data_IF_814739638319
#
_entry.id   IF_814739638319
#
_cell.length_a   1.000
_cell.length_b   1.000
_cell.length_c   1.000
_cell.angle_alpha   90.00
_cell.angle_beta   90.00
_cell.angle_gamma   90.00
#
_symmetry.space_group_name_H-M   'P 1'
#
loop_
_entity.id
_entity.type
_entity.pdbx_description
1 polymer ?
#
# COMPACT_ATOMS: atom_id res chain seq x y z
N UNK A 1 4.38 -23.24 32.79
CA UNK A 1 4.78 -22.21 33.29
C UNK A 1 6.34 -21.21 33.12
N UNK A 2 7.35 -22.01 33.21
CA UNK A 2 9.26 -21.70 32.71
C UNK A 2 9.32 -21.47 31.00
N UNK A 3 8.49 -21.92 30.02
CA UNK A 3 8.78 -21.65 28.92
C UNK A 3 7.99 -20.71 28.13
N UNK A 4 7.36 -19.97 28.69
CA UNK A 4 6.83 -18.62 28.07
C UNK A 4 7.69 -17.67 28.71
N UNK A 5 8.21 -17.33 30.02
CA UNK A 5 9.10 -16.07 30.47
C UNK A 5 10.42 -16.33 29.44
N UNK A 6 11.40 -17.42 29.06
CA UNK A 6 12.35 -17.48 28.09
C UNK A 6 12.12 -17.22 26.53
N UNK A 7 10.86 -17.40 26.37
CA UNK A 7 10.73 -17.08 25.25
C UNK A 7 10.25 -15.56 25.09
N UNK A 8 9.99 -14.89 25.97
CA UNK A 8 9.15 -13.27 26.29
C UNK A 8 10.61 -12.82 25.75
N UNK A 9 11.68 -13.17 27.05
CA UNK A 9 13.11 -12.38 27.42
C UNK A 9 13.97 -12.97 26.26
N UNK A 10 13.81 -14.01 25.21
CA UNK A 10 14.13 -14.12 23.98
C UNK A 10 13.42 -12.99 23.20
N UNK A 11 12.46 -12.49 22.90
CA UNK A 11 11.69 -11.97 21.96
C UNK A 11 11.80 -10.62 22.37
N UNK A 12 12.32 -9.96 23.42
CA UNK A 12 13.06 -8.60 23.91
C UNK A 12 14.57 -8.49 23.80
N UNK A 13 14.91 -9.39 23.68
CA UNK A 13 16.50 -9.10 23.56
C UNK A 13 16.32 -9.07 21.99
N UNK A 14 16.23 -10.03 20.84
CA UNK A 14 15.94 -9.75 19.27
C UNK A 14 15.44 -8.41 19.03
N UNK A 15 14.32 -8.07 19.75
CA UNK A 15 13.55 -6.49 19.21
C UNK A 15 14.73 -5.49 19.88
N UNK A 16 15.34 -5.92 21.09
CA UNK A 16 16.19 -4.79 20.95
C UNK A 16 17.50 -4.96 19.43
N UNK A 17 17.74 -6.20 19.38
CA UNK A 17 18.99 -6.21 18.28
C UNK A 17 18.41 -5.57 16.84
N UNK A 18 17.32 -5.86 16.74
CA UNK A 18 16.60 -4.62 15.59
C UNK A 18 17.22 -3.35 15.67
N UNK A 19 15.95 -3.00 16.96
CA UNK A 19 16.19 -1.61 17.15
C UNK A 19 17.20 -0.99 16.89
N UNK A 20 18.69 -1.48 17.83
CA UNK A 20 19.71 -0.51 17.78
C UNK A 20 20.20 -0.47 16.11
N UNK A 21 20.13 -1.66 15.35
CA UNK A 21 20.82 -1.64 14.43
C UNK A 21 20.15 -0.35 13.26
N UNK A 22 18.78 -0.39 13.35
CA UNK A 22 18.03 0.15 13.22
C UNK A 22 18.41 2.19 13.37
N UNK A 23 18.58 1.92 14.56
CA UNK A 23 19.19 3.21 15.35
C UNK A 23 20.48 3.54 14.68
N UNK A 24 21.10 3.20 15.00
CA UNK A 24 22.66 2.83 14.11
C UNK A 24 22.29 3.24 12.32
N UNK A 25 21.62 2.53 11.69
CA UNK A 25 21.31 3.03 10.71
C UNK A 25 20.72 4.73 9.99
N UNK A 26 19.75 5.18 11.31
CA UNK A 26 18.87 6.23 10.87
C UNK A 26 20.26 6.75 11.72
N UNK A 27 21.20 6.86 12.35
CA UNK A 27 22.45 8.01 12.80
C UNK A 27 23.05 8.08 11.61
N UNK A 28 23.37 7.11 10.42
CA UNK A 28 23.92 7.17 9.42
C UNK A 28 23.27 7.96 8.49
N UNK A 29 22.03 7.80 8.12
CA UNK A 29 20.93 8.46 6.89
C UNK A 29 21.11 10.53 7.24
N UNK A 30 21.17 10.18 8.95
CA UNK A 30 21.07 11.31 9.87
C UNK A 30 22.06 12.50 9.33
N UNK A 31 23.54 11.70 9.00
CA UNK A 31 24.25 12.65 8.90
C UNK A 31 23.88 13.31 7.15
N UNK A 32 23.11 12.45 6.71
CA UNK A 32 22.82 13.93 5.14
C UNK A 32 22.53 15.29 5.79
N UNK A 33 22.78 16.59 4.89
CA UNK A 33 22.27 17.55 5.29
C UNK A 33 20.58 18.04 5.12
N UNK A 34 20.11 16.78 4.48
CA UNK A 34 18.66 17.05 3.69
C UNK A 34 18.27 16.20 5.24
N UNK A 35 18.79 15.34 5.51
CA UNK A 35 17.65 14.68 6.43
C UNK A 35 17.10 15.47 7.86
N UNK A 36 16.14 15.49 8.18
CA UNK A 36 15.78 16.35 9.61
C UNK A 36 15.44 15.21 10.56
N UNK A 37 14.73 14.04 9.88
CA UNK A 37 14.17 12.66 11.00
C UNK A 37 14.32 11.71 10.32
N UNK A 38 14.75 10.68 10.81
CA UNK A 38 14.40 9.34 10.62
C UNK A 38 13.51 8.52 12.02
N UNK A 39 11.92 7.65 11.23
CA UNK A 39 12.27 6.81 12.17
C UNK A 39 11.62 5.58 11.66
N UNK A 40 11.83 4.48 12.33
CA UNK A 40 10.92 3.40 11.75
C UNK A 40 9.39 3.21 12.17
N UNK A 41 8.87 2.56 11.15
CA UNK A 41 7.41 1.92 11.92
C UNK A 41 7.32 0.22 11.30
N UNK A 42 6.35 0.24 11.80
CA UNK A 42 5.55 -1.47 11.78
C UNK A 42 6.00 -2.32 12.73
N UNK A 43 6.62 -3.54 11.83
CA UNK A 43 7.18 -4.41 13.22
C UNK A 43 8.46 -4.67 14.06
N UNK A 44 9.50 -3.56 13.62
CA UNK A 44 10.57 -2.77 14.27
C UNK A 44 9.72 -1.75 15.56
N UNK A 45 8.91 -0.98 15.47
CA UNK A 45 8.16 -0.51 15.70
C UNK A 45 7.53 -0.79 17.03
N UNK A 46 6.47 -1.99 16.68
CA UNK A 46 5.70 -2.40 17.20
C UNK A 46 6.38 -3.69 18.53
N UNK A 47 7.50 -3.78 17.90
CA UNK A 47 8.15 -4.82 18.52
C UNK A 47 8.03 -6.78 17.81
N UNK A 48 7.31 -6.39 17.11
CA UNK A 48 6.14 -7.89 16.24
C UNK A 48 7.55 -8.28 15.12
N UNK A 49 8.81 -8.74 15.75
CA UNK A 49 9.99 -8.47 14.66
C UNK A 49 10.10 -10.44 14.71
N UNK A 50 10.49 -10.95 13.57
CA UNK A 50 10.35 -12.11 13.38
C UNK A 50 12.29 -12.32 13.03
N UNK A 51 13.19 -13.01 13.84
CA UNK A 51 14.34 -12.59 13.51
C UNK A 51 14.90 -13.45 12.60
N UNK A 52 15.70 -12.70 11.63
CA UNK A 52 16.34 -12.92 10.55
C UNK A 52 14.96 -13.36 9.07
N UNK A 53 14.06 -12.81 9.28
CA UNK A 53 13.18 -12.53 8.34
C UNK A 53 12.37 -11.40 8.28
N UNK A 54 12.63 -10.54 9.06
CA UNK A 54 11.56 -9.34 8.95
C UNK A 54 12.90 -8.19 8.54
N UNK A 55 12.43 -7.23 8.07
CA UNK A 55 13.09 -6.29 7.35
C UNK A 55 12.85 -5.10 8.52
N UNK A 56 13.57 -4.24 8.51
CA UNK A 56 13.79 -2.76 9.01
C UNK A 56 13.24 -1.72 7.65
N UNK A 57 12.10 -1.27 7.79
CA UNK A 57 10.83 -0.37 6.96
C UNK A 57 11.76 1.03 7.65
N UNK A 58 12.17 1.36 7.09
CA UNK A 58 12.82 3.56 7.26
C UNK A 58 11.87 4.01 6.85
N UNK A 59 12.15 5.00 7.40
CA UNK A 59 11.23 6.52 6.77
C UNK A 59 11.79 7.83 7.04
N UNK A 60 13.05 7.92 6.03
CA UNK A 60 13.79 9.68 6.28
C UNK A 60 12.52 11.22 5.65
N UNK A 61 12.42 11.79 6.86
CA UNK A 61 12.44 12.77 7.03
C UNK A 61 13.19 13.85 6.53
N UNK A 62 13.30 14.30 4.71
CA UNK A 62 13.79 15.42 4.26
C UNK A 62 13.30 16.39 4.11
N UNK A 63 13.99 17.78 4.82
CA UNK A 63 13.97 19.33 4.52
C UNK A 63 12.75 19.43 3.43
N UNK A 64 11.91 20.30 3.54
CA UNK A 64 10.45 20.75 2.78
C UNK A 64 11.63 21.46 1.68
N UNK A 65 11.51 21.34 0.39
CA UNK A 65 12.44 22.02 -1.03
C UNK A 65 12.05 23.15 -1.10
N UNK A 66 13.29 24.17 -0.83
CA UNK A 66 12.85 25.77 -0.95
C UNK A 66 12.65 26.30 -2.11
N UNK A 67 11.83 27.53 -2.39
CA UNK A 67 11.74 28.24 -3.33
C UNK A 67 12.22 28.02 -4.80
N UNK A 68 12.08 26.46 -5.40
CA UNK A 68 12.38 26.62 -7.01
C UNK A 68 13.17 25.55 -7.17
N UNK A 69 13.59 24.58 -5.99
CA UNK A 69 14.66 23.61 -5.89
C UNK A 69 14.17 22.68 -5.26
N UNK A 70 13.89 21.54 -5.99
CA UNK A 70 13.43 20.31 -5.60
C UNK A 70 14.73 19.35 -4.66
N UNK A 71 15.69 20.02 -4.21
CA UNK A 71 16.61 18.71 -3.57
C UNK A 71 17.11 17.49 -4.17
N UNK A 72 17.05 17.63 -5.74
CA UNK A 72 17.46 16.32 -6.22
C UNK A 72 19.33 16.15 -6.14
N UNK A 73 20.25 17.05 -5.94
CA UNK A 73 21.44 16.61 -5.69
C UNK A 73 21.37 15.92 -4.15
N UNK A 74 20.67 16.61 -3.09
CA UNK A 74 20.52 15.99 -1.88
C UNK A 74 20.11 14.75 -1.87
N UNK A 75 18.95 14.52 -2.67
CA UNK A 75 18.12 12.97 -2.88
C UNK A 75 19.01 11.79 -3.22
N UNK A 76 20.45 12.85 -4.00
CA UNK A 76 20.65 11.41 -5.19
C UNK A 76 22.41 11.19 -3.95
N UNK A 77 22.84 12.02 -3.27
CA UNK A 77 23.43 12.05 -1.97
C UNK A 77 22.90 10.90 -0.87
N UNK A 78 22.26 11.07 -0.62
CA UNK A 78 21.44 10.40 0.25
C UNK A 78 20.97 9.03 -0.10
N UNK A 79 21.04 8.74 -1.84
CA UNK A 79 20.58 7.07 -2.18
C UNK A 79 22.32 6.49 -2.10
N UNK A 80 23.52 7.22 -2.33
CA UNK A 80 24.15 6.83 -2.64
C UNK A 80 24.56 6.46 -0.92
N UNK A 81 24.51 7.00 0.35
CA UNK A 81 24.31 6.65 1.67
C UNK A 81 23.46 5.13 1.48
N UNK A 82 22.42 5.13 1.62
CA UNK A 82 21.33 4.38 1.18
C UNK A 82 22.37 3.22 1.11
N UNK A 83 22.47 2.88 -0.60
CA UNK A 83 23.22 2.09 -0.84
C UNK A 83 24.54 1.51 0.12
N UNK A 84 25.07 2.22 0.49
CA UNK A 84 25.92 1.62 1.46
C UNK A 84 25.96 0.90 2.17
N UNK A 85 24.77 1.88 3.14
CA UNK A 85 23.92 1.52 4.19
C UNK A 85 23.71 -0.45 4.15
N UNK A 86 23.01 -0.27 2.83
CA UNK A 86 22.10 -1.75 2.72
C UNK A 86 23.39 -2.72 2.52
N UNK A 87 24.78 -2.38 2.32
CA UNK A 87 25.82 -3.28 2.15
C UNK A 87 26.36 -3.74 3.36
N UNK A 88 26.31 -3.00 4.56
CA UNK A 88 26.78 -3.57 6.15
C UNK A 88 25.20 -3.60 6.60
N UNK A 89 24.17 -3.01 6.59
CA UNK A 89 23.04 -3.79 7.24
C UNK A 89 21.94 -4.20 5.96
N UNK A 90 21.91 -5.27 5.42
CA UNK A 90 21.18 -5.71 4.64
C UNK A 90 19.85 -6.39 4.98
N UNK A 91 19.10 -5.74 6.43
CA UNK A 91 17.97 -6.09 6.85
C UNK A 91 17.55 -4.69 6.50
N UNK A 92 18.16 -3.42 6.09
CA UNK A 92 17.41 -2.36 5.89
C UNK A 92 16.62 -3.04 4.71
N UNK A 93 15.67 -2.84 4.55
CA UNK A 93 14.60 -3.29 3.03
C UNK A 93 14.02 -2.64 2.97
N UNK A 94 12.71 -2.00 2.93
CA UNK A 94 12.14 -0.36 2.76
C UNK A 94 12.85 0.74 3.08
N UNK A 95 12.92 2.03 2.39
CA UNK A 95 13.11 2.94 2.59
C UNK A 95 11.80 3.95 2.15
N UNK A 96 10.95 4.76 3.07
CA UNK A 96 10.05 5.68 2.27
C UNK A 96 11.20 7.29 3.03
N UNK A 97 10.96 8.28 1.84
CA UNK A 97 11.97 9.32 1.62
C UNK A 97 10.75 10.47 1.45
N UNK A 98 10.20 11.22 2.71
CA UNK A 98 8.97 11.85 2.69
C UNK A 98 9.77 13.57 3.19
N UNK A 99 8.93 14.48 2.89
CA UNK A 99 9.06 15.59 3.04
C UNK A 99 8.02 15.89 4.37
N UNK A 100 8.01 17.09 5.32
CA UNK A 100 6.68 17.16 6.22
C UNK A 100 5.55 17.43 5.74
N UNK A 101 4.79 18.05 4.52
CA UNK A 101 4.07 17.91 3.82
C UNK A 101 3.71 16.63 3.29
N UNK A 102 4.42 16.08 3.02
CA UNK A 102 4.52 14.35 2.70
C UNK A 102 3.47 13.76 3.69
N UNK A 103 4.52 13.87 4.28
CA UNK A 103 3.54 12.97 5.91
C UNK A 103 2.26 13.27 5.78
N UNK A 104 1.91 14.74 6.00
CA UNK A 104 0.61 15.10 6.18
C UNK A 104 -0.63 14.81 5.13
N UNK A 105 0.20 14.93 4.03
CA UNK A 105 -1.18 14.25 2.68
C UNK A 105 -1.29 13.06 2.37
N UNK A 106 0.08 11.98 2.45
CA UNK A 106 -0.07 11.03 3.16
C UNK A 106 -0.86 10.04 3.75
N UNK A 107 -1.21 11.20 5.07
CA UNK A 107 -1.95 10.43 6.29
C UNK A 107 -3.38 10.92 6.00
N UNK A 108 -3.64 12.39 5.55
CA UNK A 108 -4.94 12.83 4.21
C UNK A 108 -5.69 11.99 3.78
N UNK A 109 -5.02 10.96 2.86
CA UNK A 109 -5.10 10.12 1.85
C UNK A 109 -5.70 8.93 2.36
N UNK A 110 -4.54 8.77 3.79
CA UNK A 110 -4.90 7.11 4.07
C UNK A 110 -4.77 7.45 5.60
N UNK A 111 -6.17 7.81 6.14
CA UNK A 111 -6.52 7.78 7.67
C UNK A 111 -6.11 6.62 8.11
N UNK A 112 -6.18 5.36 7.49
CA UNK A 112 -5.81 3.96 8.50
C UNK A 112 -4.17 3.83 8.52
N UNK A 113 -3.51 4.13 7.38
CA UNK A 113 -2.14 3.73 7.75
C UNK A 113 -1.84 4.97 8.78
N UNK A 114 -2.04 6.11 8.56
CA UNK A 114 -1.94 7.33 9.65
C UNK A 114 -2.14 7.11 10.89
N UNK A 115 -3.20 6.80 11.08
CA UNK A 115 -3.33 6.21 12.71
C UNK A 115 -2.78 5.27 12.99
N UNK A 116 -1.83 4.03 12.30
CA UNK A 116 -1.18 2.98 12.62
C UNK A 116 0.42 3.68 12.84
N UNK A 117 0.49 4.54 11.92
CA UNK A 117 2.29 5.38 12.11
C UNK A 117 2.45 6.33 13.06
N UNK A 118 1.26 7.45 13.30
CA UNK A 118 0.97 7.93 14.48
C UNK A 118 0.93 7.28 15.95
N UNK A 119 0.53 6.07 16.36
CA UNK A 119 0.82 5.37 17.61
C UNK A 119 1.84 4.40 17.69
N UNK A 120 2.65 4.34 16.57
CA UNK A 120 3.81 3.17 16.42
C UNK A 120 4.65 3.73 16.09
N UNK A 121 5.04 4.72 15.35
CA UNK A 121 6.07 5.05 14.72
C UNK A 121 7.45 5.53 16.04
N UNK A 122 9.01 5.12 15.52
CA UNK A 122 9.70 5.57 16.39
C UNK A 122 10.71 6.56 16.11
N UNK A 123 10.89 7.57 16.58
CA UNK A 123 11.86 8.71 15.98
C UNK A 123 12.96 7.91 16.53
N UNK A 124 13.97 8.01 15.52
CA UNK A 124 15.28 6.99 16.28
C UNK A 124 16.39 7.94 15.76
N UNK A 125 15.97 8.88 14.85
CA UNK A 125 16.96 10.25 15.13
C UNK A 125 16.48 11.83 14.59
N UNK A 126 16.95 12.97 14.89
CA UNK A 126 16.00 14.21 14.59
C UNK A 126 14.77 14.47 15.42
N UNK A 127 13.82 15.57 15.20
CA UNK A 127 13.11 15.99 15.61
C UNK A 127 11.81 14.46 15.48
N UNK A 128 10.89 14.70 16.50
CA UNK A 128 9.90 13.60 16.38
C UNK A 128 8.78 14.24 15.59
N UNK A 129 8.22 13.71 14.46
CA UNK A 129 7.36 13.59 13.54
C UNK A 129 5.99 13.60 13.39
N UNK A 130 5.69 14.73 13.60
CA UNK A 130 3.95 15.27 13.83
C UNK A 130 2.66 14.70 12.90
N UNK A 131 2.17 13.49 13.25
CA UNK A 131 1.45 13.21 11.94
C UNK A 131 -0.31 13.92 12.47
N UNK A 132 -0.93 14.14 11.92
CA UNK A 132 -2.39 14.84 11.59
C UNK A 132 -3.35 13.75 12.45
N UNK A 133 -3.97 14.25 13.65
CA UNK A 133 -4.78 13.27 14.13
C UNK A 133 -5.82 13.12 13.90
N UNK A 134 -6.34 12.18 12.69
CA UNK A 134 -7.50 11.97 11.92
C UNK A 134 -8.22 11.21 12.21
N UNK A 135 -9.79 11.05 12.28
CA UNK A 135 -10.69 10.26 12.46
C UNK A 135 -10.11 8.85 11.45
N UNK A 136 -10.28 7.80 11.83
CA UNK A 136 -10.33 6.89 10.72
C UNK A 136 -11.42 6.53 9.33
N UNK A 137 -11.55 6.79 7.86
CA UNK A 137 -12.55 6.66 7.46
C UNK A 137 -12.41 5.35 6.77
N UNK A 138 -13.67 4.80 6.96
CA UNK A 138 -13.89 2.99 6.49
C UNK A 138 -14.02 2.99 5.29
N UNK A 139 -13.80 3.74 4.51
CA UNK A 139 -12.98 3.69 3.04
C UNK A 139 -11.22 3.82 2.78
N UNK A 140 -10.68 4.30 3.84
CA UNK A 140 -9.52 3.57 3.68
C UNK A 140 -8.98 2.72 4.13
N UNK A 141 -10.19 2.00 5.27
CA UNK A 141 -9.93 0.46 5.85
C UNK A 141 -10.55 -0.47 4.58
N UNK A 142 -11.62 0.36 3.90
CA UNK A 142 -11.53 -1.11 2.86
C UNK A 142 -10.77 -1.08 1.78
N UNK A 143 -9.85 0.16 1.62
CA UNK A 143 -8.54 -0.13 0.56
C UNK A 143 -7.51 -1.00 1.17
N UNK A 144 -7.20 -0.70 2.59
CA UNK A 144 -6.41 -1.31 3.12
C UNK A 144 -6.62 -2.69 3.05
N UNK A 145 -8.35 -3.60 3.01
CA UNK A 145 -8.87 -4.70 3.20
C UNK A 145 -7.90 -5.17 1.64
N UNK A 146 -8.24 -4.61 0.84
CA UNK A 146 -8.59 -4.84 -0.49
C UNK A 146 -6.71 -5.00 -1.22
N UNK A 147 -5.98 -3.89 -0.32
CA UNK A 147 -4.73 -3.71 -1.43
C UNK A 147 -3.89 -5.05 -0.69
N UNK A 148 -3.89 -6.15 -0.16
CA UNK A 148 -3.29 -6.96 0.08
C UNK A 148 -3.34 -8.22 -0.98
N UNK A 149 -4.07 -7.85 -1.38
CA UNK A 149 -4.49 -8.73 -2.91
C UNK A 149 -3.57 -8.50 -4.03
N UNK A 150 -2.79 -7.50 -3.85
CA UNK A 150 -1.96 -7.01 -5.19
C UNK A 150 -0.74 -8.03 -5.13
N UNK A 151 -0.29 -8.12 -4.24
CA UNK A 151 0.77 -9.28 -4.57
C UNK A 151 1.10 -9.97 -3.59
N UNK A 152 0.63 -9.90 -2.23
CA UNK A 152 1.19 -10.49 -1.07
C UNK A 152 0.35 -11.94 -0.69
N UNK A 153 -1.00 -11.73 -1.15
CA UNK A 153 -1.56 -13.18 -0.92
C UNK A 153 -1.01 -14.14 -1.94
N UNK A 154 -0.79 -13.80 -3.21
CA UNK A 154 0.00 -14.59 -4.44
C UNK A 154 1.05 -15.16 -3.45
N UNK A 155 2.16 -14.67 -3.28
CA UNK A 155 3.61 -14.32 -3.00
C UNK A 155 3.43 -15.27 -2.09
N UNK A 156 2.65 -15.38 -0.93
CA UNK A 156 2.79 -15.85 0.58
C UNK A 156 2.32 -17.50 -0.06
N UNK A 157 1.21 -17.56 -0.70
CA UNK A 157 0.44 -18.71 -0.99
C UNK A 157 1.44 -19.57 -2.05
N UNK A 158 2.66 -19.15 -3.11
CA UNK A 158 3.01 -19.87 -3.68
C UNK A 158 4.51 -19.95 -2.91
N UNK A 159 5.02 -19.45 -1.82
CA UNK A 159 5.92 -19.37 -0.86
C UNK A 159 5.56 -20.37 -0.24
N UNK A 160 4.52 -20.82 -0.06
CA UNK A 160 4.14 -21.67 1.18
C UNK A 160 4.26 -20.90 2.77
N UNK A 161 4.10 -19.48 2.65
CA UNK A 161 4.83 -18.63 3.98
C UNK A 161 3.15 -18.56 4.58
N UNK A 162 3.19 -19.59 5.90
CA UNK A 162 2.53 -19.97 6.82
C UNK A 162 2.34 -19.07 7.46
N UNK A 163 3.34 -17.86 7.75
CA UNK A 163 3.34 -16.76 8.50
C UNK A 163 2.85 -15.54 8.14
N UNK A 164 3.07 -15.13 6.63
CA UNK A 164 2.66 -14.10 5.95
C UNK A 164 0.95 -14.54 5.73
N UNK A 165 0.80 -16.05 5.63
CA UNK A 165 -0.81 -16.17 5.36
C UNK A 165 -1.69 -15.63 6.15
N UNK A 166 -0.97 -16.08 7.76
CA UNK A 166 -1.75 -15.51 8.92
C UNK A 166 -1.87 -14.23 9.35
N UNK A 167 -0.71 -13.31 8.52
CA UNK A 167 -0.66 -12.44 8.98
C UNK A 167 -1.70 -11.31 8.36
N UNK A 168 -1.96 -11.93 6.74
CA UNK A 168 -2.66 -11.06 5.97
C UNK A 168 -3.89 -11.37 6.09
N UNK A 169 -4.38 -12.58 6.69
CA UNK A 169 -5.85 -12.85 7.11
C UNK A 169 -6.03 -11.90 8.31
N UNK A 170 -4.94 -11.93 9.48
CA UNK A 170 -5.18 -10.80 10.47
C UNK A 170 -5.64 -9.26 10.52
N UNK A 171 -4.23 -9.44 9.67
CA UNK A 171 -4.23 -7.87 8.39
C UNK A 171 -5.45 -7.47 7.79
N UNK A 172 -6.39 -8.67 7.19
CA UNK A 172 -7.55 -8.02 6.44
C UNK A 172 -8.69 -7.89 7.33
N UNK A 173 -8.55 -8.98 8.68
CA UNK A 173 -9.71 -9.01 9.43
C UNK A 173 -9.83 -7.35 10.16
N UNK A 174 -8.85 -6.95 10.44
CA UNK A 174 -8.58 -6.14 10.99
C UNK A 174 -9.38 -4.37 10.20
N UNK A 175 -8.82 -4.54 9.57
CA UNK A 175 -8.93 -3.39 8.16
C UNK A 175 -10.45 -3.71 7.96
N UNK A 176 -11.37 -4.78 7.60
CA UNK A 176 -12.57 -5.20 7.39
C UNK A 176 -13.33 -4.59 8.88
N UNK A 177 -12.92 -4.87 10.15
CA UNK A 177 -13.46 -4.87 11.58
C UNK A 177 -13.52 -3.22 11.48
N UNK A 178 -12.59 -2.43 10.77
CA UNK A 178 -12.73 -0.79 10.67
C UNK A 178 -13.76 -0.15 9.90
N UNK A 179 -13.96 -0.78 8.86
CA UNK A 179 -14.47 -0.43 7.23
C UNK A 179 -15.96 -0.91 7.73
N UNK A 180 -16.56 -1.77 9.09
CA UNK A 180 -17.76 -2.19 9.38
C UNK A 180 -18.21 -1.45 10.46
N UNK A 181 -17.03 -0.59 10.84
CA UNK A 181 -17.26 0.10 12.23
C UNK A 181 -17.30 -0.90 13.52
N UNK A 182 -16.82 -1.86 13.46
CA UNK A 182 -17.21 -2.78 14.30
C UNK A 182 -15.87 -2.15 15.38
N UNK A 183 -14.54 -1.39 14.93
CA UNK A 183 -13.80 -0.65 15.39
C UNK A 183 -13.58 0.74 15.18
N UNK A 184 -13.43 1.24 15.70
CA UNK A 184 -13.31 2.74 15.31
C UNK A 184 -11.97 3.07 15.37
N UNK A 185 -10.76 2.16 15.04
CA UNK A 185 -9.23 2.46 14.28
C UNK A 185 -8.89 1.57 14.92
N UNK A 186 -7.59 0.79 13.77
CA UNK A 186 -7.11 -0.81 13.71
C UNK A 186 -6.36 -0.63 14.95
N UNK A 187 -6.18 -1.93 15.18
CA UNK A 187 -5.41 -2.67 15.96
C UNK A 187 -4.12 -1.73 15.32
N UNK A 188 -2.74 -1.47 16.77
CA UNK A 188 -1.54 -1.37 16.17
C UNK A 188 -0.48 -2.83 15.64
N UNK A 189 -0.36 -3.81 16.70
CA UNK A 189 -0.26 -4.91 16.99
C UNK A 189 -0.87 -5.78 16.17
N UNK A 190 -0.59 -6.69 15.21
CA UNK A 190 -1.14 -8.25 15.00
C UNK A 190 -1.39 -9.18 15.85
N UNK A 191 -0.65 -9.44 17.01
CA UNK A 191 -0.84 -10.04 18.08
C UNK A 191 -2.44 -9.75 18.70
N UNK A 192 -2.52 -8.35 19.11
CA UNK A 192 -4.12 -7.93 18.96
C UNK A 192 -4.41 -8.07 18.22
N UNK A 193 -4.89 -7.38 17.11
CA UNK A 193 -5.47 -8.42 15.72
C UNK A 193 -6.12 -9.47 15.87
N UNK A 194 -5.10 -10.68 16.06
CA UNK A 194 -4.98 -12.05 16.06
C UNK A 194 -6.17 -12.28 17.64
N UNK A 195 -5.58 -11.73 18.54
CA UNK A 195 -6.69 -12.24 19.86
C UNK A 195 -7.81 -11.73 19.68
N UNK A 196 -8.51 -10.24 19.09
CA UNK A 196 -9.55 -10.08 18.72
C UNK A 196 -10.40 -10.49 17.98
N UNK A 197 -9.96 -11.42 16.75
CA UNK A 197 -10.23 -12.32 15.38
C UNK A 197 -10.68 -13.02 16.39
N UNK A 198 -10.14 -13.89 16.94
CA UNK A 198 -10.19 -15.39 17.62
C UNK A 198 -10.98 -15.43 18.61
N UNK A 199 -11.62 -14.34 19.31
CA UNK A 199 -12.14 -14.34 20.66
C UNK A 199 -13.44 -13.46 19.70
N UNK A 200 -13.55 -13.25 18.31
CA UNK A 200 -15.16 -12.60 17.56
C UNK A 200 -16.05 -14.08 17.00
N UNK A 201 -17.61 -14.04 17.24
CA UNK A 201 -18.27 -14.90 16.17
C UNK A 201 -17.83 -15.20 15.09
N UNK A 202 -16.88 -14.44 14.32
CA UNK A 202 -16.67 -14.49 13.10
C UNK A 202 -15.51 -15.89 13.05
N UNK A 203 -14.61 -16.04 14.21
CA UNK A 203 -13.58 -16.81 13.94
C UNK A 203 -14.38 -18.44 14.17
N UNK A 204 -15.38 -17.92 15.12
CA UNK A 204 -16.07 -19.61 15.34
C UNK A 204 -16.95 -20.08 13.88
N UNK A 205 -17.51 -19.20 13.31
CA UNK A 205 -17.82 -19.69 12.03
C UNK A 205 -16.91 -20.23 10.84
N UNK A 206 -15.55 -19.34 11.59
CA UNK A 206 -14.22 -19.87 10.32
C UNK A 206 -13.92 -21.05 10.89
N UNK A 207 -14.55 -22.46 11.74
CA UNK A 207 -14.25 -23.80 12.03
C UNK A 207 -13.66 -23.96 13.14
N UNK A 208 -13.41 -22.73 14.18
CA UNK A 208 -12.98 -22.80 15.37
C UNK A 208 -11.72 -23.37 15.51
N UNK A 209 -10.84 -22.16 16.58
CA UNK A 209 -9.93 -22.82 17.39
C UNK A 209 -8.73 -22.78 16.59
N UNK A 210 -7.72 -22.23 15.96
CA UNK A 210 -6.80 -22.49 15.04
C UNK A 210 -7.04 -22.34 13.91
N UNK A 211 -6.75 -20.74 13.03
CA UNK A 211 -6.48 -21.03 11.12
C UNK A 211 -5.34 -21.35 11.26
N UNK A 212 -5.56 -22.57 9.95
CA UNK A 212 -4.83 -23.36 9.77
C UNK A 212 -4.05 -22.68 8.45
N UNK A 213 -3.06 -22.41 8.46
CA UNK A 213 -2.39 -21.35 7.54
C UNK A 213 -2.52 -21.59 6.03
N UNK A 214 -2.97 -22.70 5.35
CA UNK A 214 -3.59 -23.27 4.71
C UNK A 214 -5.52 -22.90 4.47
N UNK A 215 -5.78 -22.75 5.54
CA UNK A 215 -7.06 -22.33 5.38
C UNK A 215 -7.25 -20.30 5.04
N UNK A 216 -6.46 -19.46 5.19
CA UNK A 216 -6.46 -18.23 5.43
C UNK A 216 -6.80 -17.86 4.03
N UNK A 217 -6.37 -18.07 2.94
CA UNK A 217 -6.98 -17.86 1.40
C UNK A 217 -8.51 -17.89 1.72
N UNK A 218 -8.98 -18.94 2.03
CA UNK A 218 -10.55 -19.08 2.19
C UNK A 218 -11.09 -18.05 2.77
N UNK A 219 -10.41 -17.66 4.47
CA UNK A 219 -10.84 -17.03 5.13
C UNK A 219 -10.92 -15.33 4.63
N UNK A 220 -9.95 -14.97 3.75
CA UNK A 220 -9.68 -13.52 3.17
C UNK A 220 -10.82 -13.65 2.20
N UNK A 221 -10.81 -14.75 1.13
CA UNK A 221 -11.96 -14.61 0.35
C UNK A 221 -13.49 -14.54 0.65
N UNK A 222 -13.76 -15.53 1.83
CA UNK A 222 -15.09 -14.79 2.69
C UNK A 222 -15.39 -13.61 3.12
N UNK A 223 -14.41 -13.15 4.01
CA UNK A 223 -14.49 -11.88 4.36
C UNK A 223 -14.43 -10.76 3.11
N UNK A 224 -13.93 -10.96 1.82
CA UNK A 224 -14.07 -10.17 0.52
C UNK A 224 -15.61 -10.18 0.76
N UNK A 225 -16.32 -11.44 0.21
CA UNK A 225 -17.94 -11.44 0.19
C UNK A 225 -18.05 -10.54 0.91
N UNK A 226 -17.97 -11.13 2.45
CA UNK A 226 -19.12 -10.31 3.45
C UNK A 226 -18.93 -8.62 3.34
N UNK A 227 -17.77 -8.23 3.02
CA UNK A 227 -17.25 -7.01 2.81
C UNK A 227 -17.90 -6.39 1.42
N UNK A 228 -18.08 -6.79 0.64
CA UNK A 228 -18.10 -6.46 -0.81
C UNK A 228 -20.13 -6.72 -0.80
N UNK A 229 -21.03 -7.25 -0.32
CA UNK A 229 -22.25 -7.52 0.19
C UNK A 229 -23.09 -6.84 0.83
N UNK A 230 -22.18 -6.00 1.77
CA UNK A 230 -22.01 -4.67 2.27
C UNK A 230 -22.16 -3.48 1.46
N UNK A 231 -21.27 -3.38 0.43
CA UNK A 231 -20.88 -1.98 0.37
C UNK A 231 -21.18 -1.74 -1.60
N UNK A 232 -21.52 -2.83 -2.32
CA UNK A 232 -21.30 -3.25 -3.28
C UNK A 232 -22.93 -4.08 -3.90
N UNK A 233 -23.28 -3.70 -5.25
CA UNK A 233 -24.12 -5.12 -5.54
C UNK A 233 -23.99 -6.19 -5.55
N UNK A 234 -24.90 -7.09 -5.66
CA UNK A 234 -24.28 -8.53 -5.61
C UNK A 234 -23.73 -9.32 -7.66
N UNK A 235 -22.87 -9.29 -7.42
CA UNK A 235 -22.31 -10.22 -8.72
C UNK A 235 -22.82 -11.23 -9.14
N UNK A 236 -23.40 -11.86 -10.15
CA UNK A 236 -22.90 -13.29 -10.70
C UNK A 236 -22.44 -13.94 -10.27
N UNK A 237 -22.34 -14.96 -10.23
CA UNK A 237 -20.93 -16.18 -9.39
C UNK A 237 -20.20 -16.81 -10.35
N UNK A 238 -18.70 -16.86 -10.72
CA UNK A 238 -17.89 -17.58 -11.91
C UNK A 238 -17.88 -18.66 -11.39
N UNK A 239 -17.86 -19.32 -12.65
CA UNK A 239 -18.22 -21.00 -12.44
C UNK A 239 -16.60 -21.49 -12.25
N UNK A 240 -16.17 -21.17 -12.84
CA UNK A 240 -14.37 -21.44 -13.17
C UNK A 240 -13.32 -20.38 -13.13
N UNK A 241 -12.13 -20.96 -12.58
CA UNK A 241 -11.33 -19.96 -12.28
C UNK A 241 -10.80 -19.35 -13.44
N UNK A 242 -10.06 -18.40 -13.79
CA UNK A 242 -10.88 -16.91 -14.88
C UNK A 242 -9.04 -16.66 -14.66
N UNK A 243 -7.95 -16.95 -15.60
CA UNK A 243 -6.83 -16.28 -16.14
C UNK A 243 -6.70 -15.43 -16.73
N UNK A 244 -6.00 -14.14 -16.71
CA UNK A 244 -5.23 -13.72 -17.56
C UNK A 244 -4.23 -12.47 -17.71
N UNK A 245 -4.18 -12.08 -18.86
CA UNK A 245 -2.44 -11.00 -18.22
C UNK A 245 -3.08 -9.52 -19.14
N UNK A 246 -2.73 -8.45 -18.23
CA UNK A 246 -2.59 -6.79 -18.59
C UNK A 246 -1.92 -6.44 -17.72
N UNK A 247 -1.70 -5.14 -18.45
CA UNK A 247 -0.66 -3.93 -18.09
C UNK A 247 -1.65 -2.43 -17.25
N UNK A 248 -1.02 -3.25 -15.69
CA UNK A 248 -2.25 -2.39 -15.02
C UNK A 248 -1.07 -1.06 -14.30
N UNK A 249 -2.05 0.01 -14.64
CA UNK A 249 -2.31 1.60 -14.19
C UNK A 249 -1.97 1.54 -12.65
N UNK A 250 -0.87 1.90 -12.01
CA UNK A 250 -0.69 3.63 -12.28
C UNK A 250 0.81 3.69 -12.70
N UNK A 251 1.60 2.00 -12.69
CA UNK A 251 2.72 1.95 -13.05
C UNK A 251 2.65 1.45 -14.75
N UNK A 252 1.90 0.63 -15.18
CA UNK A 252 1.66 0.15 -16.70
C UNK A 252 2.72 -1.24 -16.75
N UNK A 253 2.85 -2.01 -15.34
CA UNK A 253 3.23 -3.10 -15.22
C UNK A 253 2.45 -4.36 -15.37
N UNK A 254 3.19 -5.19 -16.62
CA UNK A 254 2.39 -6.89 -16.68
C UNK A 254 2.38 -7.18 -15.36
N UNK A 255 0.78 -7.65 -14.96
CA UNK A 255 0.44 -8.08 -13.88
C UNK A 255 -0.28 -9.51 -15.07
N UNK A 256 -0.13 -10.73 -14.15
CA UNK A 256 -0.45 -12.35 -14.53
C UNK A 256 -1.88 -12.14 -13.43
N UNK A 257 -3.42 -12.45 -13.65
CA UNK A 257 -4.42 -12.29 -12.68
C UNK A 257 -5.06 -13.96 -12.88
N UNK A 258 -5.32 -14.62 -11.56
CA UNK A 258 -5.72 -15.53 -10.91
C UNK A 258 -7.43 -15.44 -10.65
N UNK A 259 -8.53 -15.61 -11.15
CA UNK A 259 -9.77 -14.73 -10.53
C UNK A 259 -10.41 -16.17 -10.02
N UNK A 260 -10.40 -16.43 -9.00
CA UNK A 260 -11.23 -18.06 -8.28
C UNK A 260 -12.81 -17.59 -7.89
N UNK A 261 -13.60 -18.42 -8.43
CA UNK A 261 -14.53 -19.10 -7.91
C UNK A 261 -15.07 -18.61 -5.88
N UNK A 262 -16.26 -17.68 -5.62
CA UNK A 262 -16.07 -17.31 -4.25
C UNK A 262 -15.99 -18.44 -3.79
N UNK A 263 -15.85 -20.00 -3.69
CA UNK A 263 -16.60 -21.11 -2.90
C UNK A 263 -14.62 -21.61 -2.56
N UNK A 264 -15.34 -22.21 -1.41
CA UNK A 264 -14.40 -22.69 0.09
C UNK A 264 -12.86 -23.26 -0.31
N UNK A 265 -12.90 -23.56 -1.91
CA UNK A 265 -11.50 -24.15 -2.83
C UNK A 265 -10.56 -22.96 -2.90
N UNK A 266 -9.12 -23.43 -2.00
CA UNK A 266 -8.16 -22.53 -2.41
C UNK A 266 -7.71 -22.82 -4.27
N UNK A 267 -6.73 -21.84 -4.69
CA UNK A 267 -6.25 -21.98 -6.21
C UNK A 267 -5.32 -23.45 -5.98
N UNK A 268 -5.42 -24.18 -7.11
CA UNK A 268 -5.16 -25.25 -7.54
C UNK A 268 -3.05 -25.14 -6.76
N UNK A 269 -2.15 -25.43 -6.87
CA UNK A 269 -0.46 -25.69 -7.38
C UNK A 269 -0.47 -24.62 -8.44
N UNK A 270 -1.06 -25.18 -9.48
CA UNK A 270 -0.92 -25.32 -11.02
C UNK A 270 -0.67 -23.96 -10.91
N UNK A 271 -2.05 -23.67 -10.28
CA UNK A 271 -2.54 -22.06 -10.75
C UNK A 271 -1.91 -21.09 -10.19
N UNK A 272 -0.73 -21.20 -9.55
CA UNK A 272 -0.22 -19.94 -9.04
C UNK A 272 1.37 -19.89 -9.24
N UNK A 273 1.58 -20.77 -10.36
CA UNK A 273 3.42 -20.38 -10.66
C UNK A 273 3.20 -18.91 -11.51
N UNK A 274 1.96 -19.03 -12.72
CA UNK A 274 1.91 -17.41 -13.28
C UNK A 274 1.33 -16.67 -12.57
N UNK A 275 0.33 -16.45 -10.99
CA UNK A 275 0.08 -15.36 -10.81
C UNK A 275 0.43 -14.74 -10.18
N UNK A 276 0.48 -13.82 -10.22
CA UNK A 276 0.98 -12.04 -9.44
C UNK A 276 0.51 -11.84 -8.90
N UNK A 277 -1.56 -11.74 -9.08
CA UNK A 277 -2.06 -11.12 -8.27
C UNK A 277 -3.72 -12.65 -8.08
N UNK A 278 -3.83 -12.80 -6.82
CA UNK A 278 -4.67 -14.02 -7.01
C UNK A 278 -6.41 -13.40 -6.19
N UNK A 279 -7.25 -13.63 -6.13
CA UNK A 279 -8.50 -12.89 -6.40
C UNK A 279 -10.07 -13.89 -6.25
N UNK A 280 -10.72 -12.92 -5.50
CA UNK A 280 -12.23 -13.60 -6.50
C UNK A 280 -13.50 -12.58 -7.24
N UNK A 281 -14.25 -12.62 -7.65
CA UNK A 281 -15.05 -11.43 -8.35
C UNK A 281 -15.21 -10.47 -6.93
N UNK A 282 -15.45 -10.76 -6.24
CA UNK A 282 -15.79 -9.57 -5.06
C UNK A 282 -15.19 -8.82 -4.50
N UNK A 283 -13.69 -9.54 -4.10
CA UNK A 283 -12.36 -8.78 -3.84
C UNK A 283 -11.82 -8.10 -5.01
N UNK A 284 -12.14 -8.39 -6.55
CA UNK A 284 -11.44 -7.38 -7.22
C UNK A 284 -12.55 -6.09 -7.61
N UNK A 285 -13.69 -6.60 -7.18
CA UNK A 285 -14.64 -5.53 -7.29
C UNK A 285 -14.52 -4.03 -6.48
N UNK A 286 -14.05 -5.08 -5.15
CA UNK A 286 -13.84 -3.94 -3.79
C UNK A 286 -12.54 -3.06 -4.53
N UNK A 287 -11.50 -3.86 -4.74
CA UNK A 287 -9.80 -3.39 -5.56
C UNK A 287 -10.44 -2.31 -6.30
N UNK A 288 -11.25 -2.50 -7.65
CA UNK A 288 -11.36 -1.89 -8.06
C UNK A 288 -12.11 -0.63 -7.97
N UNK A 289 -13.38 -0.27 -6.80
CA UNK A 289 -13.89 0.90 -6.51
C UNK A 289 -12.74 1.46 -5.02
N UNK A 290 -12.25 0.99 -4.99
CA UNK A 290 -11.32 1.69 -3.33
C UNK A 290 -9.97 1.72 -3.30
N UNK A 291 -9.18 0.90 -4.40
CA UNK A 291 -7.86 0.97 -4.67
C UNK A 291 -7.37 1.58 -5.63
N UNK A 292 -8.18 1.03 -7.10
CA UNK A 292 -7.83 1.27 -8.19
C UNK A 292 -8.32 1.18 -9.13
N UNK A 293 -9.44 2.61 -9.01
CA UNK A 293 -10.02 2.05 -10.18
C UNK A 293 -9.75 1.88 -11.70
N UNK A 294 -8.64 2.54 -12.18
CA UNK A 294 -7.92 2.07 -13.65
C UNK A 294 -8.15 0.96 -13.74
N UNK A 295 -8.27 -0.14 -12.95
CA UNK A 295 -8.54 -1.43 -13.05
C UNK A 295 -9.48 -1.27 -13.74
N UNK A 296 -10.62 -0.90 -14.01
CA UNK A 296 -11.60 -1.03 -14.73
C UNK A 296 -11.36 -0.80 -16.48
N UNK A 297 -10.78 -0.61 -16.41
CA UNK A 297 -9.80 0.01 -18.37
C UNK A 297 -9.10 -1.09 -18.53
N UNK A 298 -9.02 -2.28 -18.13
CA UNK A 298 -8.55 -3.76 -18.55
C UNK A 298 -9.37 -4.45 -18.11
N UNK A 299 -10.71 -4.73 -17.58
CA UNK A 299 -11.44 -5.87 -16.99
C UNK A 299 -12.13 -6.42 -18.29
N UNK A 300 -11.69 -8.05 -18.42
CA UNK A 300 -12.35 -8.44 -19.62
C UNK A 300 -13.84 -8.37 -19.20
N UNK A 301 -14.48 -8.99 -20.82
CA UNK A 301 -15.51 -8.53 -20.51
C UNK A 301 -16.56 -10.12 -20.30
N UNK A 302 -15.73 -11.00 -19.82
CA UNK A 302 -16.30 -11.84 -19.06
C UNK A 302 -16.71 -11.95 -17.57
N UNK A 303 -15.27 -10.69 -16.61
CA UNK A 303 -15.30 -10.61 -15.70
C UNK A 303 -16.90 -9.36 -15.58
N UNK A 304 -17.11 -8.06 -16.45
CA UNK A 304 -17.81 -7.18 -16.87
C UNK A 304 -19.25 -7.99 -16.66
N UNK A 305 -19.49 -9.20 -17.71
CA UNK A 305 -21.09 -10.07 -17.37
C UNK A 305 -21.00 -10.43 -16.53
N UNK A 306 -20.34 -10.61 -15.05
CA UNK A 306 -20.70 -10.89 -13.67
C UNK A 306 -21.24 -9.82 -12.97
N UNK A 307 -21.56 -8.52 -13.60
CA UNK A 307 -22.27 -7.36 -13.02
C UNK A 307 -20.93 -6.02 -12.44
N UNK A 308 -20.32 -6.10 -12.68
CA UNK A 308 -19.26 -5.26 -12.13
C UNK A 308 -19.52 -3.63 -12.80
N UNK A 309 -19.71 -2.62 -11.91
CA UNK A 309 -20.01 -1.82 -12.22
C UNK A 309 -18.56 -1.25 -12.43
N UNK A 310 -18.74 0.30 -13.15
CA UNK A 310 -17.79 1.23 -13.27
C UNK A 310 -17.56 2.14 -12.24
N UNK A 311 -16.32 2.45 -11.70
CA UNK A 311 -16.07 3.34 -10.57
C UNK A 311 -16.52 4.74 -11.01
N UNK A 312 -17.09 5.68 -9.73
CA UNK A 312 -17.08 6.61 -10.08
C UNK A 312 -16.42 7.86 -10.07
N UNK A 313 -16.14 8.87 -10.47
CA UNK A 313 -15.23 9.84 -10.87
C UNK A 313 -14.63 9.99 -9.46
N UNK A 314 -15.20 10.16 -8.36
CA UNK A 314 -14.66 10.20 -6.52
C UNK A 314 -13.93 9.49 -6.80
N UNK A 315 -14.05 8.15 -6.88
CA UNK A 315 -13.18 6.88 -6.80
C UNK A 315 -11.47 6.89 -7.74
N UNK A 316 -11.82 7.55 -8.51
CA UNK A 316 -10.74 8.34 -9.58
C UNK A 316 -10.04 9.26 -8.83
N UNK A 317 -10.42 10.12 -7.97
CA UNK A 317 -9.85 11.42 -7.59
C UNK A 317 -9.73 10.86 -6.62
N UNK A 318 -9.99 9.79 -5.69
CA UNK A 318 -9.40 9.28 -4.63
C UNK A 318 -8.24 8.68 -4.63
N UNK A 319 -7.89 8.38 -6.12
CA UNK A 319 -7.04 6.96 -6.25
C UNK A 319 -5.49 7.95 -6.56
N UNK A 320 -6.18 8.50 -7.38
CA UNK A 320 -5.02 10.15 -8.23
C UNK A 320 -4.32 11.07 -6.94
N UNK A 321 -4.93 11.23 -5.72
CA UNK A 321 -4.83 11.72 -4.85
C UNK A 321 -3.72 10.94 -4.32
N UNK A 322 -4.22 9.34 -3.86
CA UNK A 322 -3.09 8.73 -2.94
C UNK A 322 -2.10 8.27 -3.95
N UNK A 323 -2.02 7.72 -5.55
CA UNK A 323 -0.89 7.88 -6.03
C UNK A 323 0.07 9.32 -6.58
N UNK A 324 -0.94 10.52 -6.53
CA UNK A 324 -0.20 11.80 -6.54
C UNK A 324 0.62 12.47 -5.54
N UNK A 325 0.90 11.41 -4.79
CA UNK A 325 2.08 12.21 -3.28
C UNK A 325 2.92 12.84 -4.06
N UNK A 326 3.63 13.74 -3.42
CA UNK A 326 5.05 13.83 -4.19
C UNK A 326 6.07 12.93 -3.26
N UNK A 327 5.67 12.24 -2.45
CA UNK A 327 6.74 11.50 -1.82
C UNK A 327 6.89 10.20 -3.03
N UNK A 328 5.59 9.61 -3.64
CA UNK A 328 6.32 8.51 -4.84
C UNK A 328 7.21 9.20 -5.45
N UNK A 329 7.86 10.28 -6.06
CA UNK A 329 8.92 10.56 -7.11
C UNK A 329 10.19 10.51 -6.08
N UNK A 330 10.23 10.45 -5.06
CA UNK A 330 11.42 10.52 -4.31
C UNK A 330 11.06 8.66 -4.15
N UNK A 331 10.65 7.46 -4.59
CA UNK A 331 10.71 6.44 -4.44
C UNK A 331 11.75 5.49 -5.36
N UNK A 332 12.38 6.24 -6.39
CA UNK A 332 13.61 5.41 -7.29
C UNK A 332 14.80 5.17 -6.51
N UNK A 333 15.31 4.07 -6.17
CA UNK A 333 16.27 4.08 -5.41
C UNK A 333 16.48 3.53 -4.35
N UNK A 334 15.33 4.33 -3.40
CA UNK A 334 14.60 3.73 -1.77
C UNK A 334 13.88 3.02 -1.85
N UNK A 335 12.62 3.10 -2.89
CA UNK A 335 11.56 1.90 -2.51
C UNK A 335 11.88 0.63 -3.57
N UNK A 336 12.14 1.56 -4.76
CA UNK A 336 12.58 0.58 -6.04
C UNK A 336 13.10 1.04 -6.88
N UNK A 337 14.04 0.56 -7.95
CA UNK A 337 14.83 0.65 -8.86
C UNK A 337 14.52 1.70 -10.01
N UNK A 338 13.04 1.48 -10.49
CA UNK A 338 12.05 1.76 -11.29
C UNK A 338 11.97 3.41 -11.63
N UNK A 339 13.20 4.12 -12.22
CA UNK A 339 12.81 5.34 -12.66
C UNK A 339 11.81 6.24 -13.31
N UNK A 340 11.17 5.76 -14.20
CA UNK A 340 10.02 5.54 -15.31
C UNK A 340 9.11 5.95 -14.53
N UNK A 341 9.03 5.17 -13.35
CA UNK A 341 7.28 5.04 -12.79
C UNK A 341 7.05 6.33 -12.26
N UNK A 342 7.01 7.69 -11.46
CA UNK A 342 6.88 8.87 -11.39
C UNK A 342 6.53 9.22 -12.72
N UNK A 343 7.15 9.08 -13.76
CA UNK A 343 6.88 10.27 -14.92
C UNK A 343 5.64 9.54 -15.45
N UNK A 344 5.36 8.08 -15.32
CA UNK A 344 3.91 7.81 -16.23
C UNK A 344 2.79 7.65 -14.58
N UNK A 345 3.02 7.58 -14.03
CA UNK A 345 2.65 8.44 -12.70
C UNK A 345 1.78 9.60 -12.54
N UNK A 346 2.55 10.78 -12.86
CA UNK A 346 2.32 12.19 -13.78
C UNK A 346 1.08 12.31 -14.84
N UNK A 347 2.39 11.74 -15.62
CA UNK A 347 1.39 11.79 -17.39
C UNK A 347 -0.42 11.35 -16.77
N UNK A 348 -0.25 10.00 -16.68
CA UNK A 348 -1.79 9.68 -16.20
C UNK A 348 -2.59 10.44 -14.85
N UNK A 349 -1.77 11.20 -13.80
CA UNK A 349 -2.76 11.92 -13.16
C UNK A 349 -2.98 13.03 -14.05
N UNK A 350 -2.51 13.80 -14.82
CA UNK A 350 -2.57 14.65 -15.77
C UNK A 350 -3.77 14.23 -16.79
N UNK A 351 -3.54 12.98 -17.22
CA UNK A 351 -4.85 12.94 -18.38
C UNK A 351 -6.11 12.42 -17.70
N UNK A 352 -6.20 12.08 -16.52
CA UNK A 352 -7.33 11.82 -16.06
C UNK A 352 -8.34 13.23 -15.53
N UNK A 353 -7.54 14.35 -14.76
CA UNK A 353 -8.05 15.04 -14.04
C UNK A 353 -8.75 16.38 -15.13
N UNK A 354 -8.20 16.13 -16.38
CA UNK A 354 -9.23 16.62 -17.62
C UNK A 354 -10.46 16.55 -17.72
N UNK A 355 -10.89 14.71 -17.19
CA UNK A 355 -12.17 14.55 -17.28
C UNK A 355 -12.93 14.79 -16.12
N UNK A 356 -12.26 14.50 -14.50
CA UNK A 356 -12.55 14.38 -13.37
C UNK A 356 -13.07 16.35 -13.39
N UNK A 357 -12.26 17.68 -13.88
CA UNK A 357 -12.74 18.75 -13.99
C UNK A 357 -14.19 18.88 -14.13
N UNK A 358 -14.52 17.87 -15.51
CA UNK A 358 -15.87 18.07 -15.71
C UNK A 358 -17.16 17.27 -14.98
N UNK A 359 -16.37 16.42 -13.86
CA UNK A 359 -17.34 15.73 -13.12
C UNK A 359 -17.17 14.04 -13.89
N UNK A 360 -16.89 13.94 -15.26
CA UNK A 360 -16.81 13.26 -15.81
C UNK A 360 -15.86 11.30 -15.38
N UNK A 361 -15.97 10.17 -15.83
CA UNK A 361 -15.50 9.36 -15.33
C UNK A 361 -14.30 9.18 -16.62
N UNK A 362 -12.75 9.16 -16.22
CA UNK A 362 -12.03 9.17 -17.23
C UNK A 362 -11.70 7.74 -17.94
N UNK A 363 -11.97 8.33 -19.44
CA UNK A 363 -11.75 6.45 -20.30
C UNK A 363 -10.43 6.13 -19.96
N UNK A 364 -10.13 5.05 -20.48
CA UNK A 364 -8.46 4.15 -20.80
C UNK A 364 -7.50 5.20 -21.61
N UNK A 365 -6.77 5.33 -21.46
CA UNK A 365 -5.70 6.24 -22.60
C UNK A 365 -5.04 5.61 -23.51
N UNK A 366 -5.13 6.04 -24.24
CA UNK A 366 -4.54 5.14 -25.89
C UNK A 366 -3.37 4.63 -25.39
N UNK A 367 -2.91 3.50 -26.26
CA UNK A 367 -1.88 2.61 -25.78
C UNK A 367 -0.46 3.12 -26.04
N UNK A 368 -0.63 4.01 -27.34
CA UNK A 368 0.51 4.69 -27.63
C UNK A 368 1.59 5.90 -26.25
N UNK A 369 0.66 6.45 -25.73
CA UNK A 369 0.78 7.23 -25.11
C UNK A 369 1.53 7.00 -23.63
N UNK A 370 0.93 5.63 -23.50
CA UNK A 370 1.44 5.18 -22.12
C UNK A 370 3.02 4.63 -22.65
N UNK A 371 3.22 4.12 -23.46
CA UNK A 371 4.14 3.34 -24.37
C UNK A 371 5.07 4.34 -24.44
N UNK A 372 4.78 5.52 -24.73
CA UNK A 372 6.13 6.80 -24.78
C UNK A 372 6.69 7.09 -23.63
N UNK A 373 5.75 7.30 -22.63
CA UNK A 373 6.19 7.04 -21.68
C UNK A 373 7.22 6.04 -20.72
N UNK A 374 6.96 4.90 -21.35
CA UNK A 374 7.69 4.14 -20.47
C UNK A 374 8.33 3.49 -21.05
N UNK A 375 8.93 3.91 -22.44
CA UNK A 375 10.58 4.08 -23.03
C UNK A 375 11.86 4.94 -22.34
N UNK A 376 11.48 5.30 -21.35
CA UNK A 376 12.51 5.56 -20.87
C UNK A 376 13.25 5.51 -20.09
N UNK A 377 14.82 5.14 -20.56
CA UNK A 377 15.68 4.43 -19.61
C UNK A 377 16.96 5.33 -19.49
N UNK A 378 16.94 6.04 -18.42
CA UNK A 378 17.61 7.45 -17.52
C UNK A 378 18.25 6.98 -16.00
N UNK A 379 19.27 7.16 -16.09
CA UNK A 379 20.24 6.25 -15.08
C UNK A 379 19.30 7.04 -13.97
N UNK A 380 19.27 6.32 -12.37
CA UNK A 380 19.01 7.25 -11.15
C UNK A 380 19.95 8.55 -11.08
N UNK A 381 21.34 8.82 -11.37
CA UNK A 381 21.86 10.12 -11.12
C UNK A 381 21.12 11.18 -12.43
N UNK A 382 20.96 10.61 -13.60
CA UNK A 382 20.07 11.45 -14.42
C UNK A 382 18.73 11.87 -13.46
N UNK A 383 17.58 10.96 -13.03
CA UNK A 383 16.60 11.55 -12.85
C UNK A 383 16.66 12.45 -11.74
N UNK A 384 17.71 12.13 -10.37
CA UNK A 384 17.60 13.17 -9.67
C UNK A 384 18.07 14.43 -9.73
N UNK A 385 19.06 14.63 -10.86
CA UNK A 385 19.72 15.66 -11.17
C UNK A 385 18.79 16.54 -12.06
N UNK A 386 18.10 16.27 -13.19
CA UNK A 386 17.38 16.47 -14.57
C UNK A 386 15.87 16.10 -14.12
N UNK A 387 15.39 14.97 -13.96
CA UNK A 387 13.92 14.81 -13.96
C UNK A 387 13.57 15.16 -12.86
N UNK A 388 14.02 14.69 -11.84
CA UNK A 388 12.77 15.04 -10.06
C UNK A 388 12.21 16.19 -10.08
N UNK A 389 12.58 17.34 -10.10
CA UNK A 389 12.31 19.09 -10.01
C UNK A 389 11.11 19.01 -10.78
N UNK A 390 10.94 18.50 -12.24
CA UNK A 390 10.05 18.94 -12.76
C UNK A 390 8.86 18.02 -12.54
N UNK A 391 9.08 16.97 -12.47
CA UNK A 391 8.61 15.72 -12.00
C UNK A 391 7.56 15.98 -10.76
N UNK A 392 8.69 16.48 -9.69
CA UNK A 392 7.98 16.57 -8.07
C UNK A 392 6.69 18.15 -8.69
N UNK A 393 7.30 19.04 -8.72
CA UNK A 393 6.33 20.21 -8.82
C UNK A 393 4.95 19.87 -9.74
N UNK A 394 5.18 19.22 -10.64
CA UNK A 394 3.59 19.12 -11.47
C UNK A 394 2.93 17.91 -10.30
N UNK A 395 3.55 16.85 -9.74
CA UNK A 395 3.11 16.30 -9.10
C UNK A 395 1.98 16.65 -7.75
N UNK A 396 2.94 17.65 -7.44
CA UNK A 396 2.53 18.41 -6.34
C UNK A 396 1.02 19.66 -6.76
N UNK A 397 1.60 20.09 -7.68
CA UNK A 397 0.03 21.01 -8.50
C UNK A 397 -0.80 20.00 -8.92
N UNK A 398 -0.66 19.17 -9.45
CA UNK A 398 -1.40 17.70 -9.75
C UNK A 398 -2.36 17.98 -8.85
N UNK A 399 -1.69 17.17 -7.64
CA UNK A 399 -2.23 17.01 -6.10
C UNK A 399 -2.95 18.04 -5.45
N UNK A 400 -2.67 18.83 -5.62
CA UNK A 400 -3.77 20.28 -4.70
C UNK A 400 -5.08 20.51 -5.67
N UNK A 401 -4.90 19.70 -7.19
CA UNK A 401 -6.05 20.56 -7.62
C UNK A 401 -6.80 18.80 -7.48
N UNK A 402 -6.44 18.22 -7.26
CA UNK A 402 -7.44 16.94 -6.96
C UNK A 402 -7.90 17.04 -5.14
N UNK A 403 -7.38 17.41 -4.45
CA UNK A 403 -8.29 18.36 -3.25
C UNK A 403 -9.16 18.92 -3.20
N UNK A 404 -8.64 20.36 -4.15
CA UNK A 404 -9.27 20.85 -4.24
C UNK A 404 -10.86 20.19 -5.32
N UNK A 405 -10.89 19.55 -6.12
CA UNK A 405 -11.96 18.60 -6.62
C UNK A 405 -12.98 17.61 -5.90
N UNK A 406 -11.86 17.26 -4.72
CA UNK A 406 -12.87 16.35 -4.23
C UNK A 406 -13.77 17.23 -2.63
N UNK A 407 -13.02 18.35 -2.44
CA UNK A 407 -13.81 19.26 -1.75
C UNK A 407 -14.51 20.04 -2.24
N UNK A 408 -14.98 20.66 -3.72
CA UNK A 408 -16.32 20.90 -4.38
C UNK A 408 -17.30 19.72 -4.27
N UNK A 409 -16.58 18.24 -4.76
CA UNK A 409 -17.71 17.74 -4.60
C UNK A 409 -18.13 17.27 -2.88
N UNK A 410 -17.37 17.07 -2.24
CA UNK A 410 -17.67 16.70 -0.91
C UNK A 410 -19.16 18.39 -0.46
N UNK A 411 -18.81 19.57 -0.80
CA UNK A 411 -19.76 21.08 -0.74
C UNK A 411 -20.88 20.33 -1.59
N UNK A 412 -21.02 19.88 -2.76
CA UNK A 412 -22.13 19.74 -3.74
C UNK A 412 -22.60 18.30 -3.26
N UNK A 413 -22.30 17.64 -2.44
CA UNK A 413 -23.13 16.73 -2.29
C UNK A 413 -24.09 16.63 -0.25
N UNK A 414 -23.51 17.86 0.25
CA UNK A 414 -23.87 18.82 1.53
C UNK A 414 -25.12 19.44 1.01
N UNK A 415 -25.52 20.13 -0.19
CA UNK A 415 -26.51 21.03 -0.77
C UNK A 415 -27.35 20.41 -1.02
#
# INVERSE_FOLDING_TARGET
>A
MNGDLVTQAGKLFLNGIYRGAAGVSAMVLGSSEIVESVFVHRSVATGEIAFGRSDIDLVAVVRQPGNGGADGAGLLSLYKTVRQLRRVNPAVGHMAVQDPEGIRSEVEADTYLGSIDRRSALTLFGKNVDFPNLPVRPQDAVRRFAFWQDSYLATALRRGDRRNLRKIAADMWNAKAVATRMLPAPFVTRAEAERHWLASDEAATAGGLGVRPEQCPGHCFRMARELHDQLLPPLRALAEPFQFRRKMAPRFRERAFLVMPGRNGGPAPGDLELASFLTTPELLHLYVHFVNPFMDWILPGELRALGFQRPSPDAFARACLFYGHTHTTRNPGFMHPHVAAPAMILALLEYTCRYLRNGETPPAPPPERVEAIGRRSVSLADYYLREFAPIYNRTAEAGAEFCDLLNRQAAAMAS
#
